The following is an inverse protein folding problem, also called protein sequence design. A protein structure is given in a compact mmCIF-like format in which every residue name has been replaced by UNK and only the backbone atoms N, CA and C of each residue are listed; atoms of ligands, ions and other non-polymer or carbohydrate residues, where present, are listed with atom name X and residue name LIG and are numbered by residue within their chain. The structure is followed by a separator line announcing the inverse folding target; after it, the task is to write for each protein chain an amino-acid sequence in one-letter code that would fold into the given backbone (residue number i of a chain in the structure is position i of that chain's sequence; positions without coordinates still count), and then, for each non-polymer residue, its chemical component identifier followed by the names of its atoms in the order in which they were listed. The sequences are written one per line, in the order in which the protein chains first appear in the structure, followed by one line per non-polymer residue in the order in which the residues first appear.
data_IF_381535184803
#
_entry.id   IF_381535184803
#
_cell.length_a   1.000
_cell.length_b   1.000
_cell.length_c   1.000
_cell.angle_alpha   90.00
_cell.angle_beta   90.00
_cell.angle_gamma   90.00
#
_symmetry.space_group_name_H-M   'P 1'
#
loop_
_entity.id
_entity.type
_entity.pdbx_description
1 polymer ?
#
# COMPACT_ATOMS: atom_id res chain seq x y z
N UNK A 1 -25.36 -16.96 0.59
CA UNK A 1 -25.02 -15.68 0.43
C UNK A 1 -24.20 -15.86 2.58
N UNK A 2 -23.08 -15.04 2.50
CA UNK A 2 -22.13 -15.19 3.68
C UNK A 2 -22.81 -14.19 4.72
N UNK A 3 -22.85 -14.58 5.63
CA UNK A 3 -23.68 -13.26 6.67
C UNK A 3 -22.37 -12.41 7.06
N UNK A 4 -22.59 -11.01 7.29
CA UNK A 4 -22.02 -9.64 7.17
C UNK A 4 -21.09 -9.82 8.31
N UNK A 5 -21.13 -10.59 9.40
CA UNK A 5 -20.27 -10.83 10.39
C UNK A 5 -18.91 -12.53 9.88
N UNK A 6 -19.24 -13.42 9.00
CA UNK A 6 -18.63 -13.61 8.09
C UNK A 6 -17.43 -12.71 7.46
N UNK A 7 -18.15 -12.01 6.49
CA UNK A 7 -17.60 -11.62 5.90
C UNK A 7 -16.27 -10.19 6.80
N UNK A 8 -16.60 -9.62 7.95
CA UNK A 8 -15.98 -9.09 8.52
C UNK A 8 -14.92 -9.78 9.13
N UNK A 9 -15.08 -10.51 9.67
CA UNK A 9 -14.18 -11.74 10.42
C UNK A 9 -13.29 -12.18 9.18
N UNK A 10 -13.42 -12.31 7.96
CA UNK A 10 -12.51 -12.52 6.46
C UNK A 10 -11.60 -11.54 6.59
N UNK A 11 -12.44 -10.04 6.35
CA UNK A 11 -11.42 -9.00 6.15
C UNK A 11 -10.53 -8.85 7.35
N UNK A 12 -10.94 -8.90 8.73
CA UNK A 12 -9.98 -8.78 9.93
C UNK A 12 -8.65 -9.73 9.29
N UNK A 13 -8.59 -10.93 9.08
CA UNK A 13 -7.80 -12.15 9.35
C UNK A 13 -7.25 -11.43 7.73
N UNK A 14 -7.72 -11.09 6.87
CA UNK A 14 -6.87 -10.72 5.43
C UNK A 14 -6.45 -9.33 5.81
N UNK A 15 -6.36 -8.19 7.23
CA UNK A 15 -5.82 -7.21 7.54
C UNK A 15 -4.48 -7.55 8.53
N UNK A 16 -4.34 -8.44 9.41
CA UNK A 16 -3.44 -9.00 9.44
C UNK A 16 -2.27 -9.66 8.56
N UNK A 17 -2.64 -10.76 7.32
CA UNK A 17 -2.18 -11.22 6.80
C UNK A 17 -1.76 -9.80 5.67
N UNK A 18 -2.51 -8.67 5.42
CA UNK A 18 -1.99 -7.59 4.86
C UNK A 18 -1.06 -7.15 6.14
N UNK A 19 -1.09 -6.30 6.89
CA UNK A 19 0.20 -5.99 7.75
C UNK A 19 1.48 -6.94 7.31
N UNK A 20 1.96 -8.02 7.74
CA UNK A 20 2.67 -8.80 7.69
C UNK A 20 3.20 -8.77 6.57
N UNK A 21 2.62 -9.13 5.29
CA UNK A 21 2.66 -8.54 4.24
C UNK A 21 3.41 -7.54 3.84
N UNK A 22 3.01 -6.56 3.91
CA UNK A 22 3.37 -5.36 4.15
C UNK A 22 4.70 -4.66 4.56
N UNK A 23 5.83 -4.95 5.94
CA UNK A 23 6.71 -5.30 6.30
C UNK A 23 7.67 -6.64 5.63
N UNK A 24 7.22 -7.66 5.42
CA UNK A 24 7.64 -8.20 4.24
C UNK A 24 8.11 -7.95 2.98
N UNK A 25 7.29 -7.18 2.20
CA UNK A 25 7.55 -6.58 1.11
C UNK A 25 8.61 -5.26 1.02
N UNK A 26 8.21 -4.42 2.18
CA UNK A 26 9.18 -3.60 2.45
C UNK A 26 10.57 -4.26 2.70
N UNK A 27 10.86 -5.15 3.51
CA UNK A 27 11.82 -6.35 3.82
C UNK A 27 12.77 -6.69 2.58
N UNK A 28 11.87 -6.47 1.82
CA UNK A 28 12.50 -7.23 0.38
C UNK A 28 12.96 -6.57 -0.82
N UNK A 29 11.82 -5.14 -0.59
CA UNK A 29 11.93 -4.54 -2.10
C UNK A 29 12.72 -3.52 -1.60
N UNK A 30 12.73 -3.09 -0.51
CA UNK A 30 13.35 -1.61 0.07
C UNK A 30 14.57 -1.39 0.83
N UNK A 31 15.82 -1.39 0.00
CA UNK A 31 16.86 -1.59 0.57
C UNK A 31 16.77 -0.82 1.58
N UNK A 32 18.20 -0.76 2.83
CA UNK A 32 18.26 -0.03 4.15
C UNK A 32 16.78 -0.02 4.99
N UNK A 33 15.68 -0.36 4.64
CA UNK A 33 14.76 -0.75 5.96
C UNK A 33 15.17 -1.32 6.93
N UNK A 34 14.95 -1.25 8.21
CA UNK A 34 15.05 -1.98 9.11
C UNK A 34 14.07 -1.60 10.20
N UNK A 35 13.06 -1.49 9.96
CA UNK A 35 11.56 -1.51 11.00
C UNK A 35 10.66 0.39 10.09
N UNK A 36 10.21 0.40 11.28
CA UNK A 36 9.13 2.01 11.58
C UNK A 36 8.02 1.95 12.53
N UNK A 37 8.14 2.93 12.63
CA UNK A 37 6.19 2.79 13.18
C UNK A 37 5.26 3.44 12.16
N UNK A 38 4.77 2.07 12.64
CA UNK A 38 2.83 2.15 11.21
C UNK A 38 2.21 2.36 12.43
N UNK A 39 1.33 3.14 11.84
CA UNK A 39 -0.24 3.44 11.91
C UNK A 39 -1.76 2.73 10.87
N UNK A 40 -2.24 1.73 11.64
CA UNK A 40 -3.92 1.44 11.00
C UNK A 40 -4.38 2.71 10.40
N UNK A 41 -4.78 3.34 9.20
CA UNK A 41 -6.02 4.20 8.85
C UNK A 41 -6.57 3.68 7.82
N UNK A 42 -7.85 4.22 8.23
CA UNK A 42 -9.17 4.09 6.81
C UNK A 42 -9.34 5.22 5.88
N UNK A 43 -9.50 4.70 4.99
CA UNK A 43 -9.57 5.29 3.46
C UNK A 43 -10.88 4.38 3.03
N UNK A 44 -12.24 5.46 2.98
CA UNK A 44 -13.86 5.41 2.33
C UNK A 44 -14.08 3.59 2.90
N UNK A 45 -13.96 3.18 4.11
CA UNK A 45 -14.08 1.64 4.22
C UNK A 45 -12.78 0.68 4.12
N UNK A 46 -11.44 1.20 3.58
CA UNK A 46 -10.43 -0.10 3.43
C UNK A 46 -9.94 0.24 4.22
N UNK A 47 -8.60 -0.47 4.89
CA UNK A 47 -7.68 -0.15 5.68
C UNK A 47 -6.49 -0.01 5.10
N UNK A 48 -5.31 0.64 5.43
CA UNK A 48 -4.10 0.71 5.35
C UNK A 48 -2.79 0.74 6.43
N UNK A 49 -1.51 0.72 6.36
CA UNK A 49 -0.86 0.91 6.55
C UNK A 49 0.15 2.40 5.93
N UNK A 50 0.20 3.14 7.56
CA UNK A 50 1.08 4.51 7.46
C UNK A 50 2.22 4.41 7.90
N UNK A 51 3.11 5.44 7.50
CA UNK A 51 4.60 5.55 8.27
C UNK A 51 4.87 7.19 8.33
N UNK A 52 4.60 7.70 9.61
CA UNK A 52 5.26 9.05 8.93
C UNK A 52 7.03 9.25 9.35
N UNK A 53 7.17 8.53 9.65
CA UNK A 53 8.58 8.30 9.80
C UNK A 53 9.13 8.70 7.99
N UNK A 54 9.72 10.02 8.35
CA UNK A 54 10.28 11.04 7.26
C UNK A 54 11.83 11.26 7.75
N UNK A 55 12.45 10.32 8.55
CA UNK A 55 14.02 10.67 8.69
C UNK A 55 14.46 9.23 8.19
N UNK A 56 13.91 8.29 8.16
CA UNK A 56 14.27 7.22 7.57
C UNK A 56 14.27 6.87 5.76
N UNK A 57 15.34 6.91 5.34
CA UNK A 57 15.52 6.78 3.65
C UNK A 57 15.41 5.33 3.67
N UNK A 58 14.98 4.78 2.52
CA UNK A 58 15.22 3.92 1.84
C UNK A 58 14.97 3.53 0.31
N UNK A 59 16.14 2.53 0.07
CA UNK A 59 16.13 2.72 -1.62
C UNK A 59 15.31 1.56 -2.48
N UNK A 60 14.88 1.98 -3.71
CA UNK A 60 13.85 1.21 -4.33
C UNK A 60 14.16 1.29 -5.37
N UNK A 61 14.12 -0.07 -6.25
CA UNK A 61 14.02 0.06 -7.53
C UNK A 61 13.24 -0.77 -8.57
N UNK A 62 12.76 -0.21 -9.43
CA UNK A 62 11.90 -1.04 -10.27
C UNK A 62 11.60 0.09 -11.66
N UNK A 63 10.86 -0.68 -12.38
CA UNK A 63 10.28 0.20 -14.23
C UNK A 63 11.55 1.19 -14.43
N UNK A 64 12.79 0.83 -14.49
CA UNK A 64 13.90 1.30 -14.70
C UNK A 64 14.58 2.75 -13.94
N UNK A 65 13.46 2.75 -12.88
CA UNK A 65 13.96 3.69 -11.69
C UNK A 65 14.74 3.07 -10.82
N UNK A 66 15.39 3.96 -10.28
CA UNK A 66 16.37 3.50 -8.87
C UNK A 66 16.51 5.37 -8.26
N UNK A 67 15.83 4.52 -6.68
CA UNK A 67 15.77 6.18 -5.94
C UNK A 67 15.36 6.14 -5.11
N UNK A 68 15.97 7.24 -4.17
CA UNK A 68 15.43 7.05 -2.67
C UNK A 68 14.23 7.41 -2.25
N UNK A 69 13.67 7.32 -1.23
CA UNK A 69 12.21 7.84 -0.88
C UNK A 69 12.10 7.52 0.78
N UNK A 70 11.76 8.31 1.70
CA UNK A 70 11.12 8.52 2.67
C UNK A 70 10.20 7.37 3.14
N UNK A 71 10.71 6.57 4.29
CA UNK A 71 9.83 5.40 4.34
C UNK A 71 8.13 5.46 4.13
N UNK A 72 7.89 6.63 4.82
CA UNK A 72 6.36 7.03 4.57
C UNK A 72 5.90 7.18 3.49
N UNK A 73 6.98 7.43 2.47
CA UNK A 73 6.52 7.38 0.99
C UNK A 73 6.36 5.83 -0.01
N UNK A 74 7.87 5.41 0.88
CA UNK A 74 7.69 3.34 0.81
C UNK A 74 6.85 2.94 0.92
N UNK A 75 6.21 3.47 2.44
CA UNK A 75 4.70 2.54 2.31
C UNK A 75 3.63 2.97 1.68
N UNK A 76 3.70 4.16 1.26
CA UNK A 76 2.39 4.27 0.02
C UNK A 76 2.58 3.30 -0.85
N UNK A 77 3.94 3.33 -1.88
CA UNK A 77 4.51 2.88 -3.02
C UNK A 77 4.17 0.92 -2.26
N UNK A 78 4.16 0.52 -1.08
CA UNK A 78 4.27 -0.88 -0.60
C UNK A 78 2.55 -1.10 -0.39
N UNK A 79 1.81 -0.18 0.19
CA UNK A 79 0.59 -0.23 -0.03
C UNK A 79 -0.29 -0.82 -1.46
N UNK A 80 0.09 0.38 -2.52
CA UNK A 80 -0.29 0.50 -3.90
C UNK A 80 0.12 -1.31 -4.77
N UNK A 81 1.24 -1.26 -4.28
CA UNK A 81 1.81 -2.91 -5.25
C UNK A 81 1.18 -3.94 -4.38
N UNK A 82 0.86 -3.97 -3.18
CA UNK A 82 0.25 -4.74 -2.66
C UNK A 82 -1.09 -5.45 -2.74
N UNK A 83 -1.89 -4.15 -2.25
CA UNK A 83 -3.41 -4.20 -3.07
C UNK A 83 -3.94 -4.34 -4.30
N UNK A 84 -2.60 -4.22 -5.59
CA UNK A 84 -3.06 -4.67 -6.80
C UNK A 84 -2.78 -6.42 -6.63
N UNK A 85 -1.59 -6.72 -6.14
CA UNK A 85 -1.08 -8.00 -5.86
C UNK A 85 -1.77 -8.83 -5.40
N UNK A 86 -2.83 -8.93 -4.22
CA UNK A 86 -3.50 -9.16 -3.67
C UNK A 86 -5.27 -8.97 -4.34
N UNK A 87 -5.43 -8.29 -5.24
CA UNK A 87 -6.29 -8.13 -6.20
C UNK A 87 -6.53 -9.21 -7.31
N UNK A 88 -5.30 -9.58 -7.92
CA UNK A 88 -5.10 -10.30 -8.97
C UNK A 88 -4.87 -11.90 -8.15
N UNK A 89 -4.26 -12.17 -7.18
CA UNK A 89 -4.00 -13.48 -5.98
C UNK A 89 -5.68 -13.80 -5.75
N UNK A 90 -6.89 -13.33 -5.89
CA UNK A 90 -8.32 -13.36 -5.22
C UNK A 90 -8.97 -13.38 -6.39
N UNK A 91 -8.53 -12.86 -7.94
CA UNK A 91 -9.29 -12.50 -8.98
C UNK A 91 -10.24 -14.03 -9.12
N UNK A 92 -9.43 -15.43 -9.43
CA UNK A 92 -9.72 -16.65 -9.70
C UNK A 92 -10.47 -17.09 -8.04
N UNK A 93 -10.27 -16.77 -6.59
CA UNK A 93 -10.81 -17.28 -5.87
C UNK A 93 -11.74 -16.78 -4.98
N UNK A 94 -12.03 -15.57 -5.20
CA UNK A 94 -12.87 -14.88 -4.38
C UNK A 94 -13.17 -13.41 -5.13
N UNK A 95 -14.30 -13.32 -5.86
CA UNK A 95 -14.92 -12.12 -6.35
C UNK A 95 -14.81 -10.54 -5.33
N UNK A 96 -15.40 -11.16 -4.14
CA UNK A 96 -15.85 -10.42 -3.05
C UNK A 96 -14.38 -9.46 -2.20
N UNK A 97 -13.37 -10.35 -2.48
CA UNK A 97 -12.06 -10.08 -2.21
C UNK A 97 -11.52 -9.28 -2.83
N UNK A 98 -11.34 -9.66 -4.11
CA UNK A 98 -10.78 -9.56 -5.55
C UNK A 98 -11.15 -8.00 -5.48
N UNK A 99 -12.34 -7.80 -5.31
CA UNK A 99 -12.96 -6.19 -5.62
C UNK A 99 -12.92 -5.16 -4.76
N UNK A 100 -12.34 -5.83 -3.26
CA UNK A 100 -11.94 -5.27 -2.24
C UNK A 100 -10.87 -4.73 -2.35
N UNK A 101 -10.03 -5.54 -3.29
CA UNK A 101 -8.59 -4.83 -2.98
C UNK A 101 -8.48 -4.10 -4.15
N UNK A 102 -9.11 -4.20 -5.46
CA UNK A 102 -9.30 -3.74 -6.58
C UNK A 102 -9.66 -2.39 -5.87
N UNK A 103 -10.84 -1.98 -5.02
CA UNK A 103 -11.53 -0.87 -4.83
C UNK A 103 -10.01 -0.08 -3.71
N UNK A 104 -8.98 -0.88 -2.96
CA UNK A 104 -8.35 -0.09 -2.02
C UNK A 104 -7.16 0.25 -2.78
N UNK A 105 -7.14 -0.34 -3.87
CA UNK A 105 -5.80 0.29 -4.54
C UNK A 105 -6.27 1.59 -5.54
N UNK A 106 -7.23 1.58 -6.27
CA UNK A 106 -7.40 2.98 -7.06
C UNK A 106 -7.97 3.81 -5.73
N UNK A 107 -8.66 3.49 -4.31
CA UNK A 107 -8.68 4.72 -3.33
C UNK A 107 -7.46 5.11 -2.69
N UNK A 108 -6.62 4.14 -2.20
CA UNK A 108 -4.67 4.79 -2.28
C UNK A 108 -4.35 5.62 -2.98
N UNK A 109 -4.38 5.26 -4.43
CA UNK A 109 -3.77 5.87 -5.44
C UNK A 109 -4.71 7.10 -6.00
N UNK A 110 -5.81 7.83 -5.94
CA UNK A 110 -6.59 8.48 -5.86
C UNK A 110 -6.32 9.71 -4.68
N UNK A 111 -6.40 9.28 -3.46
CA UNK A 111 -5.78 9.74 -2.36
C UNK A 111 -4.15 10.46 -2.73
N UNK A 112 -3.17 9.54 -2.84
CA UNK A 112 -2.26 9.94 -3.81
C UNK A 112 -2.08 11.08 -4.50
N UNK A 113 -2.86 10.87 -5.78
CA UNK A 113 -2.87 12.17 -6.59
C UNK A 113 -3.47 13.36 -5.76
N UNK A 114 -4.87 13.36 -5.24
CA UNK A 114 -5.36 14.56 -4.51
C UNK A 114 -4.23 15.30 -3.50
N UNK A 115 -2.98 14.44 -2.62
CA UNK A 115 -2.07 15.02 -1.84
C UNK A 115 -0.98 15.61 -2.80
N UNK A 116 -1.19 15.02 -3.95
CA UNK A 116 0.33 16.01 -4.49
C UNK A 116 -1.04 16.93 -5.49
N UNK A 117 -1.94 16.94 -5.74
CA UNK A 117 -2.52 18.16 -6.65
C UNK A 117 -2.51 19.64 -5.49
N UNK A 118 -3.14 18.97 -3.84
CA UNK A 118 -3.40 19.98 -3.07
C UNK A 118 -1.72 20.51 -2.53
N UNK A 119 -0.62 19.64 -2.86
CA UNK A 119 0.79 20.53 -2.78
C UNK A 119 1.45 20.00 -1.73
N UNK A 120 0.54 18.84 -0.91
CA UNK A 120 0.52 18.67 0.31
C UNK A 120 1.52 17.39 0.44
N UNK A 121 2.12 17.01 -0.67
CA UNK A 121 3.25 15.48 -0.86
C UNK A 121 4.37 16.11 -1.90
N UNK A 122 5.48 15.96 -1.37
CA UNK A 122 6.43 16.30 -2.36
C UNK A 122 6.30 15.40 -3.92
N UNK A 123 6.51 16.76 -5.06
CA UNK A 123 6.10 15.88 -6.14
C UNK A 123 6.93 14.94 -6.60
N UNK A 124 8.19 15.04 -6.54
CA UNK A 124 9.18 13.98 -6.64
C UNK A 124 9.13 12.68 -6.71
N UNK A 125 9.05 12.52 -5.35
CA UNK A 125 8.44 11.17 -4.37
C UNK A 125 7.20 10.55 -5.39
N UNK A 126 6.36 11.42 -5.42
CA UNK A 126 4.73 11.13 -5.69
C UNK A 126 5.14 10.86 -6.80
N UNK A 127 5.99 11.09 -8.22
CA UNK A 127 6.58 10.95 -9.56
C UNK A 127 7.12 9.73 -9.48
N UNK A 128 7.97 9.43 -8.90
CA UNK A 128 8.53 8.34 -8.65
C UNK A 128 7.90 6.95 -8.26
N UNK A 129 6.82 7.29 -7.06
CA UNK A 129 6.03 6.25 -6.85
C UNK A 129 5.22 5.84 -7.56
N UNK A 130 4.86 6.98 -8.85
CA UNK A 130 3.63 6.47 -9.85
C UNK A 130 4.69 5.44 -11.08
N UNK A 131 5.97 5.69 -10.91
CA UNK A 131 6.61 5.50 -12.02
C UNK A 131 7.26 3.76 -12.03
N UNK A 132 7.62 3.64 -10.44
CA UNK A 132 7.84 1.98 -9.52
C UNK A 132 6.39 1.46 -9.37
N UNK A 133 5.40 1.65 -10.06
CA UNK A 133 3.95 0.83 -9.95
C UNK A 133 3.32 0.47 -11.33
N UNK A 134 3.98 1.61 -12.48
CA UNK A 134 3.24 1.20 -13.83
C UNK A 134 3.66 0.00 -14.36
#
# INVERSE_FOLDING_TARGET
MRTSKEAINTIGKSAVLYEQNLYNFLGKHCEGYKGGKFYWTRIQGCFYLISYDEETTVRLSGNYLDTELPLSYAVLYANLMLTNQLCHYYYEKSEELCAYWSTAFHLMRGHCLDAWEEGKAEELFMQNIFILID
#
